data_IF_732063549596
#
_entry.id   IF_732063549596
#
_cell.length_a   1.000
_cell.length_b   1.000
_cell.length_c   1.000
_cell.angle_alpha   90.00
_cell.angle_beta   90.00
_cell.angle_gamma   90.00
#
_symmetry.space_group_name_H-M   'P 1'
#
loop_
_entity.id
_entity.type
_entity.pdbx_description
1 polymer ?
#
# COMPACT_ATOMS: atom_id res chain seq x y z
N UNK A 1 48.60 119.62 -41.75
CA UNK A 1 47.85 119.41 -42.45
C UNK A 1 47.25 117.82 -42.33
N UNK A 2 45.97 117.82 -42.12
CA UNK A 2 44.91 116.22 -41.81
C UNK A 2 44.93 115.69 -40.74
N UNK A 3 44.04 115.50 -40.15
CA UNK A 3 43.18 115.43 -39.53
C UNK A 3 42.53 113.80 -39.56
N UNK A 4 42.16 113.21 -38.47
CA UNK A 4 40.94 112.39 -37.98
C UNK A 4 41.27 111.03 -38.21
N UNK A 5 41.17 109.96 -37.93
CA UNK A 5 40.63 108.92 -37.34
C UNK A 5 41.12 108.22 -35.68
N UNK A 6 40.61 108.45 -34.50
CA UNK A 6 39.37 107.69 -34.06
C UNK A 6 40.55 106.37 -33.38
N UNK A 7 40.34 106.25 -31.89
CA UNK A 7 39.27 106.87 -30.85
C UNK A 7 40.39 106.50 -29.37
N UNK A 8 40.26 107.52 -28.35
CA UNK A 8 39.92 107.27 -27.21
C UNK A 8 41.30 106.05 -26.33
N UNK A 9 42.48 106.56 -25.61
CA UNK A 9 42.86 106.96 -24.51
C UNK A 9 41.60 107.50 -23.78
N UNK A 10 41.58 106.77 -22.47
CA UNK A 10 40.84 107.06 -21.08
C UNK A 10 39.38 105.50 -21.36
N UNK A 11 39.77 104.60 -20.22
CA UNK A 11 39.20 104.37 -19.41
C UNK A 11 39.08 102.87 -18.62
N UNK A 12 39.78 102.71 -17.63
CA UNK A 12 39.29 101.68 -16.25
C UNK A 12 39.95 100.70 -16.56
N UNK A 13 41.06 100.43 -16.42
CA UNK A 13 41.23 100.46 -14.87
C UNK A 13 40.72 100.52 -13.43
N UNK A 14 39.53 99.63 -13.35
CA UNK A 14 38.74 100.21 -11.93
C UNK A 14 37.50 99.00 -11.95
N UNK A 15 37.28 98.56 -10.86
CA UNK A 15 35.87 97.92 -10.41
C UNK A 15 36.21 96.23 -10.98
N UNK A 16 37.11 95.77 -9.86
CA UNK A 16 36.66 95.34 -8.41
C UNK A 16 34.60 95.17 -7.99
N UNK A 17 33.98 94.37 -8.53
CA UNK A 17 32.79 94.07 -7.64
C UNK A 17 33.45 92.05 -8.40
N UNK A 18 33.81 91.35 -6.94
CA UNK A 18 32.89 90.88 -6.38
C UNK A 18 31.41 90.17 -6.87
N UNK A 19 32.27 89.11 -7.23
CA UNK A 19 31.55 87.77 -7.06
C UNK A 19 32.30 86.27 -6.47
N UNK A 20 31.89 87.13 -5.29
CA UNK A 20 32.45 86.05 -4.08
C UNK A 20 31.57 84.23 -4.66
N UNK A 21 32.42 83.37 -4.80
CA UNK A 21 32.06 82.27 -4.30
C UNK A 21 31.81 82.62 -2.77
N UNK A 22 30.74 82.80 -2.82
CA UNK A 22 30.52 82.49 -1.20
C UNK A 22 30.16 80.63 -1.18
N UNK A 23 31.76 80.55 -1.31
CA UNK A 23 32.03 79.32 -1.25
C UNK A 23 31.62 79.66 0.90
N UNK A 24 30.70 79.09 0.98
CA UNK A 24 30.34 78.39 2.65
C UNK A 24 31.52 77.78 2.91
N UNK A 25 32.57 78.04 3.98
CA UNK A 25 33.34 77.56 4.60
C UNK A 25 32.57 76.05 5.66
N UNK A 26 32.05 75.68 4.48
CA UNK A 26 31.36 74.05 5.07
C UNK A 26 32.87 73.63 4.46
N UNK A 27 33.25 73.09 5.78
CA UNK A 27 35.12 72.90 5.97
C UNK A 27 35.07 71.77 5.19
N UNK A 28 36.25 71.36 4.51
CA UNK A 28 36.50 70.29 3.92
C UNK A 28 36.62 69.37 4.62
N UNK A 29 36.74 69.25 6.08
CA UNK A 29 36.61 68.00 6.77
C UNK A 29 34.46 67.83 6.99
N UNK A 30 33.75 69.21 6.92
CA UNK A 30 32.11 68.51 6.96
C UNK A 30 32.39 67.90 5.64
N UNK A 31 32.06 67.93 4.70
CA UNK A 31 32.18 67.27 3.12
C UNK A 31 32.85 65.71 3.01
N UNK A 32 33.83 65.99 4.21
CA UNK A 32 34.88 64.49 4.67
C UNK A 32 34.35 63.48 5.78
N UNK A 33 33.07 63.79 6.63
CA UNK A 33 32.71 63.62 7.39
C UNK A 33 30.94 63.02 7.02
N UNK A 34 30.26 64.04 5.61
CA UNK A 34 29.21 63.01 5.43
C UNK A 34 29.66 62.21 4.52
N UNK A 35 30.43 62.39 3.38
CA UNK A 35 30.90 60.68 2.49
C UNK A 35 31.38 59.64 4.09
N UNK A 36 32.04 59.66 5.36
CA UNK A 36 32.34 58.78 5.78
C UNK A 36 30.82 58.41 6.74
N UNK A 37 29.87 59.50 6.93
CA UNK A 37 28.27 58.91 7.41
C UNK A 37 27.53 58.12 6.47
N UNK A 38 27.44 58.22 5.04
CA UNK A 38 27.63 57.76 3.94
C UNK A 38 27.53 56.41 4.15
N UNK A 39 29.17 55.90 3.91
CA UNK A 39 29.84 55.34 3.62
C UNK A 39 29.35 54.17 5.19
N UNK A 40 29.63 54.58 5.83
CA UNK A 40 29.44 53.93 7.45
C UNK A 40 27.51 53.67 7.50
N UNK A 41 26.58 54.50 6.77
CA UNK A 41 25.78 54.08 6.61
C UNK A 41 25.08 52.76 5.41
N UNK A 42 26.11 53.04 4.90
CA UNK A 42 25.85 52.09 3.42
C UNK A 42 26.73 50.64 3.84
N UNK A 43 28.12 50.62 4.80
CA UNK A 43 28.03 49.28 5.16
C UNK A 43 27.44 48.96 6.51
N UNK A 44 26.31 49.77 7.62
CA UNK A 44 25.24 49.19 8.36
C UNK A 44 24.31 48.77 7.36
N UNK A 45 23.99 48.75 6.32
CA UNK A 45 22.89 47.73 5.50
C UNK A 45 23.29 47.03 4.80
N UNK A 46 24.38 46.97 4.49
CA UNK A 46 25.19 45.53 4.07
C UNK A 46 24.88 44.34 4.64
N UNK A 47 25.38 45.04 6.32
CA UNK A 47 25.73 44.06 7.26
C UNK A 47 24.29 43.21 7.96
N UNK A 48 23.06 44.46 7.64
CA UNK A 48 21.83 44.30 8.13
C UNK A 48 21.10 43.39 6.76
N UNK A 49 21.48 43.27 5.46
CA UNK A 49 21.41 42.67 4.71
C UNK A 49 21.90 41.21 4.80
N UNK A 50 23.54 41.34 4.90
CA UNK A 50 23.68 39.45 5.23
C UNK A 50 23.42 39.01 6.81
N UNK A 51 22.95 39.93 7.70
CA UNK A 51 22.25 39.31 8.67
C UNK A 51 20.98 39.04 8.69
N UNK A 52 19.97 38.93 7.60
CA UNK A 52 18.85 38.98 7.96
C UNK A 52 19.23 37.74 6.25
N UNK A 53 20.04 38.05 5.34
CA UNK A 53 20.08 36.53 4.38
C UNK A 53 20.68 35.27 5.31
N UNK A 54 21.85 35.98 6.16
CA UNK A 54 22.30 34.48 6.91
C UNK A 54 21.06 33.87 8.07
N UNK A 55 19.97 34.97 8.49
CA UNK A 55 18.66 33.87 8.95
C UNK A 55 17.34 33.32 8.02
N UNK A 56 17.60 33.91 6.87
CA UNK A 56 16.63 32.59 6.09
C UNK A 56 17.72 32.07 5.36
N UNK A 57 18.82 31.75 5.41
CA UNK A 57 19.64 30.48 4.92
C UNK A 57 19.54 29.35 6.29
N UNK A 58 19.62 30.04 7.52
CA UNK A 58 19.08 29.31 8.42
C UNK A 58 17.86 28.39 8.40
N UNK A 59 16.67 29.28 8.81
CA UNK A 59 15.85 28.57 8.03
C UNK A 59 15.29 27.93 6.75
N UNK A 60 15.69 27.74 5.80
CA UNK A 60 15.62 27.43 4.91
C UNK A 60 16.38 25.92 4.82
N UNK A 61 17.44 26.13 5.66
CA UNK A 61 17.85 24.30 5.93
C UNK A 61 17.13 23.79 7.16
N UNK A 62 16.72 24.57 8.26
CA UNK A 62 16.02 23.87 9.44
C UNK A 62 14.63 23.19 8.60
N UNK A 63 14.03 23.97 7.38
CA UNK A 63 12.99 23.14 6.65
C UNK A 63 13.44 22.02 5.52
N UNK A 64 14.74 22.26 4.98
CA UNK A 64 14.95 20.96 4.30
C UNK A 64 15.29 20.06 5.46
N UNK A 65 15.67 19.76 6.27
CA UNK A 65 16.05 19.14 7.42
C UNK A 65 14.46 18.41 7.62
N UNK A 66 13.79 19.18 7.95
CA UNK A 66 12.67 18.19 8.06
C UNK A 66 11.72 17.93 7.23
N UNK A 67 12.12 18.57 6.16
CA UNK A 67 11.28 17.84 4.99
C UNK A 67 12.27 16.52 4.64
N UNK A 68 13.82 16.39 4.55
CA UNK A 68 13.91 14.96 4.53
C UNK A 68 13.54 13.80 5.42
N UNK A 69 13.79 14.61 6.67
CA UNK A 69 13.12 13.49 7.85
C UNK A 69 11.48 13.29 7.62
N UNK A 70 11.05 13.35 7.23
CA UNK A 70 9.44 13.46 6.32
C UNK A 70 9.58 12.53 5.82
N UNK A 71 10.51 12.69 4.83
CA UNK A 71 10.31 11.70 3.25
C UNK A 71 11.12 10.46 4.13
N UNK A 72 12.25 10.22 4.66
CA UNK A 72 12.36 9.61 5.83
C UNK A 72 11.10 8.47 6.63
N UNK A 73 10.71 9.23 7.04
CA UNK A 73 9.56 8.54 7.69
C UNK A 73 8.60 8.07 6.90
N UNK A 74 8.16 8.51 5.58
CA UNK A 74 6.88 8.18 4.76
C UNK A 74 7.63 7.02 3.81
N UNK A 75 9.12 7.06 3.51
CA UNK A 75 9.64 5.64 3.10
C UNK A 75 10.10 4.46 4.01
N UNK A 76 9.95 4.47 5.66
CA UNK A 76 9.77 3.88 6.77
C UNK A 76 8.24 3.11 6.56
N UNK A 77 7.68 3.80 6.73
CA UNK A 77 5.91 3.59 7.16
C UNK A 77 5.97 2.63 5.58
N UNK A 78 6.25 3.11 3.74
CA UNK A 78 6.07 2.56 2.92
C UNK A 78 6.31 1.07 2.77
N UNK A 79 7.40 1.00 3.70
CA UNK A 79 8.21 -0.61 3.71
C UNK A 79 7.75 -1.32 4.56
N UNK A 80 7.06 -1.12 5.66
CA UNK A 80 6.43 -1.74 6.66
C UNK A 80 5.26 -1.95 6.21
N UNK A 81 4.42 -1.11 5.70
CA UNK A 81 3.31 -1.45 4.69
C UNK A 81 3.20 -2.71 3.79
N UNK A 82 4.92 -2.69 3.20
CA UNK A 82 4.93 -3.58 2.30
C UNK A 82 4.94 -5.03 2.77
N UNK A 83 6.10 -5.32 3.93
CA UNK A 83 6.10 -6.60 4.54
C UNK A 83 4.63 -6.59 5.24
N UNK A 84 3.79 -5.78 5.76
CA UNK A 84 2.97 -6.15 6.14
C UNK A 84 1.78 -7.32 5.37
N UNK A 85 1.77 -6.29 4.01
CA UNK A 85 0.74 -6.66 2.52
C UNK A 85 1.01 -7.77 2.12
N UNK A 86 3.31 -8.11 2.14
CA UNK A 86 3.62 -9.42 1.87
C UNK A 86 3.10 -10.62 2.95
N UNK A 87 3.53 -9.98 4.45
CA UNK A 87 2.84 -11.30 5.23
C UNK A 87 1.68 -11.28 5.17
N UNK A 88 0.56 -10.59 5.15
CA UNK A 88 -1.17 -11.08 4.69
C UNK A 88 -1.20 -12.07 3.43
N UNK A 89 -0.56 -11.74 2.46
CA UNK A 89 -0.84 -12.58 1.28
C UNK A 89 -0.12 -13.85 1.46
N UNK A 90 1.01 -13.96 2.01
CA UNK A 90 1.79 -15.49 2.33
C UNK A 90 0.70 -16.20 3.29
N UNK A 91 0.14 -15.50 4.20
CA UNK A 91 -0.96 -16.03 4.75
C UNK A 91 -1.91 -16.95 4.59
N UNK A 92 -2.62 -15.98 3.51
CA UNK A 92 -3.52 -16.14 2.51
C UNK A 92 -3.53 -17.09 1.41
N UNK A 93 -1.91 -17.32 1.04
CA UNK A 93 -1.65 -18.49 0.03
C UNK A 93 -1.37 -19.75 1.06
N UNK A 94 -0.87 -19.61 2.08
CA UNK A 94 -0.90 -20.58 2.98
C UNK A 94 -2.12 -21.66 3.22
N UNK A 95 -3.16 -20.78 3.82
CA UNK A 95 -4.86 -20.98 3.86
C UNK A 95 -5.05 -21.77 2.43
N UNK A 96 -5.19 -21.12 1.23
CA UNK A 96 -5.27 -21.92 0.17
C UNK A 96 -5.01 -23.08 -0.02
N UNK A 97 -3.58 -23.19 0.12
CA UNK A 97 -2.76 -24.08 -0.23
C UNK A 97 -3.39 -25.75 0.85
N UNK A 98 -4.06 -25.45 2.20
CA UNK A 98 -4.26 -26.47 3.34
C UNK A 98 -5.25 -26.41 2.91
N UNK A 99 -6.36 -25.56 2.75
CA UNK A 99 -7.69 -25.80 2.22
C UNK A 99 -7.69 -26.88 0.84
N UNK A 100 -7.37 -26.88 -0.23
CA UNK A 100 -6.60 -27.51 -1.35
C UNK A 100 -6.61 -28.77 -1.33
N UNK A 101 -5.43 -28.73 -0.28
CA UNK A 101 -4.82 -30.09 0.04
C UNK A 101 -5.96 -31.03 0.87
N UNK A 102 -6.94 -30.57 1.75
CA UNK A 102 -7.99 -31.09 2.63
C UNK A 102 -8.63 -31.61 1.77
N UNK A 103 -9.07 -30.49 0.90
CA UNK A 103 -10.26 -30.87 -0.27
C UNK A 103 -10.11 -32.42 -1.05
N UNK A 104 -8.48 -32.70 -1.19
CA UNK A 104 -8.74 -33.65 -2.17
C UNK A 104 -8.04 -34.98 -0.65
N UNK A 105 -7.63 -34.89 0.19
CA UNK A 105 -7.19 -35.82 1.18
C UNK A 105 -8.01 -35.09 2.54
N UNK A 106 -9.11 -35.38 2.72
CA UNK A 106 -9.73 -35.49 4.23
C UNK A 106 -9.13 -36.06 5.54
N UNK A 107 -8.68 -35.25 6.09
CA UNK A 107 -7.65 -35.25 7.26
C UNK A 107 -6.21 -35.17 7.30
N UNK A 108 -5.65 -34.53 5.95
CA UNK A 108 -4.34 -34.22 5.82
C UNK A 108 -3.74 -32.93 6.90
N UNK A 109 -4.81 -32.18 7.25
CA UNK A 109 -5.03 -30.68 7.45
C UNK A 109 -4.89 -30.97 8.84
N UNK A 110 -5.18 -31.74 9.64
CA UNK A 110 -5.33 -32.48 11.14
C UNK A 110 -3.30 -32.83 11.53
N UNK A 111 -3.06 -33.22 10.31
CA UNK A 111 -1.37 -34.25 10.36
C UNK A 111 -0.47 -32.45 10.67
N UNK A 112 -0.89 -31.78 9.80
CA UNK A 112 -0.25 -30.29 9.21
C UNK A 112 -0.46 -29.02 10.75
N UNK A 113 -1.44 -29.65 11.04
CA UNK A 113 -1.71 -28.78 12.69
C UNK A 113 -1.19 -29.21 14.00
N UNK A 114 -0.47 -30.91 13.58
CA UNK A 114 0.11 -31.72 14.88
C UNK A 114 -1.39 -32.49 15.71
N UNK A 115 -2.52 -32.24 15.10
CA UNK A 115 -3.77 -33.26 16.00
C UNK A 115 -3.21 -34.54 15.13
N UNK A 116 -2.19 -35.16 15.30
CA UNK A 116 -2.16 -36.40 14.01
C UNK A 116 -3.66 -37.34 14.69
N UNK A 117 -4.00 -38.03 16.25
CA UNK A 117 -5.37 -38.81 16.43
C UNK A 117 -6.46 -38.35 15.57
N UNK A 118 -6.69 -36.98 15.60
CA UNK A 118 -7.95 -36.47 14.88
C UNK A 118 -7.70 -37.06 13.40
N UNK A 119 -6.16 -36.56 12.77
CA UNK A 119 -5.69 -37.02 11.53
C UNK A 119 -6.02 -38.66 10.90
N UNK A 120 -5.90 -39.21 11.89
CA UNK A 120 -5.81 -40.31 11.76
C UNK A 120 -7.48 -40.78 12.10
N UNK A 121 -8.06 -40.77 12.54
CA UNK A 121 -9.91 -41.22 13.15
C UNK A 121 -10.33 -40.68 11.60
N UNK A 122 -9.77 -39.52 11.47
CA UNK A 122 -10.80 -38.60 9.96
C UNK A 122 -10.73 -39.36 9.03
N UNK A 123 -9.02 -40.09 8.67
CA UNK A 123 -8.97 -40.32 7.23
C UNK A 123 -9.17 -41.94 7.41
N UNK A 124 -9.11 -42.43 8.46
CA UNK A 124 -9.44 -43.81 8.49
C UNK A 124 -11.14 -44.23 8.31
N UNK A 125 -11.76 -43.28 8.95
CA UNK A 125 -13.53 -43.44 8.65
C UNK A 125 -13.86 -42.74 7.68
N UNK A 126 -13.31 -41.58 6.82
CA UNK A 126 -13.34 -41.30 5.13
C UNK A 126 -12.93 -42.46 4.07
N UNK A 127 -11.81 -43.15 5.06
CA UNK A 127 -11.38 -43.99 3.96
C UNK A 127 -12.23 -45.78 4.12
N UNK A 128 -12.51 -45.96 5.35
CA UNK A 128 -13.97 -47.08 5.52
C UNK A 128 -14.81 -46.97 4.86
N UNK A 129 -15.69 -45.71 4.75
CA UNK A 129 -16.86 -45.86 4.55
C UNK A 129 -16.96 -45.67 2.89
N UNK A 130 -15.38 -44.98 2.17
CA UNK A 130 -15.11 -44.90 0.85
C UNK A 130 -14.95 -46.59 0.38
N UNK A 131 -14.37 -47.24 0.47
CA UNK A 131 -13.57 -48.19 0.17
C UNK A 131 -15.04 -49.13 0.27
N UNK A 132 -15.39 -49.06 1.50
CA UNK A 132 -16.43 -50.24 2.08
C UNK A 132 -17.64 -49.90 0.93
N UNK A 133 -18.52 -48.75 0.43
CA UNK A 133 -19.10 -47.82 -0.16
C UNK A 133 -18.35 -49.12 -1.66
N UNK A 134 -17.45 -48.40 -2.13
CA UNK A 134 -16.84 -49.30 -3.10
C UNK A 134 -17.27 -50.90 -3.47
N UNK A 135 -16.73 -51.62 -2.27
CA UNK A 135 -16.74 -53.18 -1.80
C UNK A 135 -18.04 -53.33 -2.41
N UNK A 136 -19.13 -52.80 -1.34
CA UNK A 136 -20.49 -53.24 -1.34
C UNK A 136 -21.26 -52.67 -3.04
N UNK A 137 -20.98 -51.87 -3.42
CA UNK A 137 -21.39 -51.30 -4.72
C UNK A 137 -20.80 -52.35 -5.93
N UNK A 138 -19.61 -53.40 -5.78
CA UNK A 138 -19.28 -54.06 -6.53
C UNK A 138 -20.16 -55.70 -6.38
N UNK A 139 -20.27 -56.11 -4.78
CA UNK A 139 -20.92 -56.90 -4.93
C UNK A 139 -22.64 -56.28 -5.56
N UNK A 140 -23.20 -55.35 -5.03
CA UNK A 140 -24.31 -55.28 -5.55
C UNK A 140 -24.62 -55.85 -7.42
N UNK A 141 -23.39 -54.54 -8.16
CA UNK A 141 -23.38 -55.24 -9.39
C UNK A 141 -23.14 -56.27 -9.97
N UNK A 142 -22.55 -57.68 -9.00
CA UNK A 142 -22.09 -58.91 -9.43
C UNK A 142 -23.50 -59.48 -9.05
N UNK A 143 -24.04 -59.67 -8.20
CA UNK A 143 -25.71 -60.04 -7.67
C UNK A 143 -26.86 -59.54 -8.70
N UNK A 144 -26.67 -58.18 -9.17
CA UNK A 144 -27.49 -57.76 -9.83
C UNK A 144 -27.35 -58.82 -11.49
N UNK A 145 -25.73 -58.57 -12.07
CA UNK A 145 -25.62 -59.11 -13.14
C UNK A 145 -25.76 -60.62 -13.19
N UNK A 146 -25.96 -61.52 -11.55
CA UNK A 146 -26.14 -62.58 -11.88
C UNK A 146 -27.76 -62.95 -12.06
N UNK A 147 -28.09 -62.06 -10.77
CA UNK A 147 -30.18 -61.96 -11.43
C UNK A 147 -30.81 -62.01 -12.75
N UNK A 148 -30.10 -60.80 -13.23
CA UNK A 148 -30.27 -61.07 -14.68
C UNK A 148 -29.59 -61.62 -15.92
N UNK A 149 -28.68 -63.12 -15.73
CA UNK A 149 -28.19 -63.48 -16.09
C UNK A 149 -29.84 -64.81 -16.73
N UNK A 150 -30.01 -64.82 -17.47
CA UNK A 150 -31.45 -65.68 -18.32
C UNK A 150 -31.65 -67.22 -17.75
N UNK A 151 -30.81 -67.78 -16.43
CA UNK A 151 -30.86 -69.36 -16.79
C UNK A 151 -30.82 -69.92 -15.35
N UNK A 152 -30.88 -68.27 -14.17
CA UNK A 152 -31.49 -68.41 -13.19
C UNK A 152 -32.72 -69.53 -12.61
N UNK A 153 -33.04 -70.00 -11.76
CA UNK A 153 -34.34 -70.90 -11.82
C UNK A 153 -35.02 -69.72 -10.24
N UNK A 154 -36.51 -69.76 -10.23
CA UNK A 154 -37.32 -68.29 -9.45
C UNK A 154 -37.01 -67.68 -7.99
N UNK A 155 -36.12 -69.11 -7.51
CA UNK A 155 -35.74 -68.79 -6.01
C UNK A 155 -34.50 -68.20 -6.04
N UNK A 156 -33.45 -68.77 -6.99
CA UNK A 156 -32.18 -67.73 -7.42
C UNK A 156 -32.02 -66.78 -8.17
N UNK A 157 -33.14 -66.00 -8.69
CA UNK A 157 -33.52 -64.80 -9.36
C UNK A 157 -33.72 -64.11 -7.96
N UNK A 158 -34.42 -64.32 -7.38
CA UNK A 158 -35.15 -63.74 -5.79
C UNK A 158 -34.29 -63.49 -4.79
N UNK A 159 -33.80 -64.49 -4.74
CA UNK A 159 -32.28 -64.22 -4.03
C UNK A 159 -31.23 -63.79 -4.36
N UNK A 160 -30.71 -63.28 -5.70
CA UNK A 160 -29.65 -62.69 -6.32
C UNK A 160 -30.60 -61.05 -5.98
N UNK A 161 -31.51 -61.03 -6.29
CA UNK A 161 -32.28 -59.51 -6.61
C UNK A 161 -32.09 -59.32 -4.80
N UNK A 162 -32.85 -59.58 -4.04
CA UNK A 162 -32.87 -59.41 -2.50
C UNK A 162 -30.97 -59.05 -1.90
N UNK A 163 -30.11 -59.53 -2.52
CA UNK A 163 -28.34 -59.41 -2.10
C UNK A 163 -27.91 -58.50 -2.84
N UNK A 164 -28.23 -58.30 -4.51
CA UNK A 164 -28.28 -56.87 -4.86
C UNK A 164 -28.71 -55.60 -3.85
N UNK A 165 -29.81 -55.44 -3.42
CA UNK A 165 -30.94 -54.95 -2.92
C UNK A 165 -30.22 -54.34 -1.70
N UNK A 166 -29.74 -55.48 -1.17
CA UNK A 166 -28.95 -54.98 0.31
C UNK A 166 -27.78 -54.54 0.35
N UNK A 167 -27.07 -54.70 -0.41
CA UNK A 167 -25.61 -54.51 -1.02
C UNK A 167 -25.62 -53.07 -1.46
N UNK A 168 -26.23 -52.50 -2.00
CA UNK A 168 -26.78 -51.50 -3.19
C UNK A 168 -27.31 -50.24 -1.98
N UNK A 169 -28.32 -50.90 -0.74
CA UNK A 169 -28.52 -50.20 -0.13
C UNK A 169 -27.18 -49.85 0.92
N UNK A 170 -26.67 -50.76 1.52
CA UNK A 170 -25.38 -50.43 1.77
C UNK A 170 -24.55 -50.02 1.51
N UNK A 171 -24.22 -49.86 0.64
CA UNK A 171 -22.85 -48.78 -0.62
C UNK A 171 -23.34 -47.38 -0.47
N UNK A 172 -24.88 -46.97 -0.96
CA UNK A 172 -25.49 -46.08 -0.59
C UNK A 172 -24.98 -45.09 1.00
N UNK A 173 -25.35 -45.91 1.95
CA UNK A 173 -25.38 -45.82 3.47
C UNK A 173 -24.05 -45.46 3.88
N UNK A 174 -22.89 -46.12 3.58
CA UNK A 174 -21.48 -45.62 3.19
C UNK A 174 -20.89 -44.78 2.60
N UNK A 175 -21.16 -44.42 1.40
CA UNK A 175 -21.47 -42.93 0.63
C UNK A 175 -21.53 -41.94 1.00
N UNK A 176 -23.04 -42.03 1.62
CA UNK A 176 -23.64 -41.08 2.59
C UNK A 176 -22.78 -40.75 3.73
N UNK A 177 -22.25 -41.52 4.42
CA UNK A 177 -21.50 -41.53 5.96
C UNK A 177 -20.02 -41.00 5.52
N UNK A 178 -19.59 -41.36 4.63
CA UNK A 178 -18.63 -40.80 3.66
C UNK A 178 -18.51 -39.13 3.63
N UNK A 179 -19.65 -39.01 2.89
CA UNK A 179 -19.73 -37.48 2.56
C UNK A 179 -19.84 -36.58 3.77
N UNK A 180 -20.84 -37.07 4.44
CA UNK A 180 -21.12 -36.25 5.75
C UNK A 180 -19.60 -36.15 6.61
N UNK A 181 -19.10 -37.16 6.59
CA UNK A 181 -17.57 -37.26 7.55
C UNK A 181 -16.42 -36.68 6.42
N UNK A 182 -16.75 -36.35 5.36
CA UNK A 182 -15.80 -35.50 4.61
C UNK A 182 -16.51 -33.66 4.91
N UNK A 183 -17.52 -33.44 4.63
CA UNK A 183 -17.95 -32.34 4.97
C UNK A 183 -17.62 -31.77 6.39
N UNK A 184 -17.79 -32.91 7.32
CA UNK A 184 -17.37 -32.16 8.68
C UNK A 184 -15.67 -31.86 8.84
N UNK A 185 -15.06 -32.87 8.12
CA UNK A 185 -13.24 -32.93 8.32
C UNK A 185 -13.10 -31.20 7.50
N UNK A 186 -13.53 -31.06 6.56
CA UNK A 186 -13.67 -30.00 5.50
C UNK A 186 -14.11 -28.64 6.61
N UNK A 187 -15.13 -28.84 6.94
CA UNK A 187 -16.04 -27.33 8.25
C UNK A 187 -14.80 -26.98 9.29
N UNK A 188 -14.22 -28.26 9.75
CA UNK A 188 -13.24 -27.97 11.05
C UNK A 188 -11.99 -27.70 10.27
N UNK A 189 -11.42 -28.17 9.21
CA UNK A 189 -10.44 -27.38 8.87
C UNK A 189 -10.80 -25.64 8.17
N UNK A 190 -11.61 -25.73 7.64
CA UNK A 190 -11.83 -24.01 7.39
C UNK A 190 -11.93 -23.22 9.10
N UNK A 191 -12.57 -24.02 9.80
CA UNK A 191 -12.80 -23.17 11.24
C UNK A 191 -11.27 -23.05 11.89
N UNK A 192 -10.23 -24.07 11.71
CA UNK A 192 -8.83 -23.84 11.99
C UNK A 192 -8.10 -22.91 11.26
N UNK A 193 -8.26 -22.69 9.78
CA UNK A 193 -7.28 -22.48 9.03
C UNK A 193 -7.99 -20.71 9.31
N UNK A 194 -9.13 -20.43 9.84
CA UNK A 194 -9.67 -19.22 10.16
C UNK A 194 -9.05 -18.36 11.67
N UNK A 195 -9.26 -19.48 12.65
CA UNK A 195 -8.35 -19.19 14.11
C UNK A 195 -7.04 -18.90 13.74
N UNK A 196 -5.92 -19.30 12.79
CA UNK A 196 -4.63 -19.10 12.58
C UNK A 196 -4.46 -17.42 12.45
N UNK A 197 -5.78 -16.75 12.17
CA UNK A 197 -5.28 -15.35 11.96
C UNK A 197 -4.72 -14.55 12.95
N UNK A 198 -3.37 -13.90 13.06
CA UNK A 198 -3.64 -13.22 14.09
C UNK A 198 -4.59 -12.09 14.12
N UNK A 199 -5.52 -12.32 15.01
CA UNK A 199 -6.38 -10.88 15.38
C UNK A 199 -5.34 -9.71 15.21
N UNK A 200 -5.00 -8.79 14.65
CA UNK A 200 -4.27 -8.06 14.31
C UNK A 200 -4.81 -7.13 15.17
N UNK A 201 -4.51 -6.69 16.56
CA UNK A 201 -5.03 -5.75 17.19
C UNK A 201 -3.91 -4.52 17.58
N UNK A 202 -3.81 -4.31 16.23
CA UNK A 202 -3.12 -2.73 15.92
C UNK A 202 -4.39 -2.09 15.74
N UNK A 203 -4.74 -1.29 16.69
CA UNK A 203 -5.40 0.02 17.14
C UNK A 203 -5.03 0.42 16.01
N UNK A 204 -5.15 0.84 14.99
CA UNK A 204 -4.35 1.87 14.09
C UNK A 204 -4.74 3.32 15.07
N UNK A 205 -3.57 3.50 16.18
CA UNK A 205 -3.33 4.39 16.26
C UNK A 205 -2.71 5.46 15.39
N UNK A 206 -3.11 5.77 14.48
CA UNK A 206 -3.03 6.88 13.28
C UNK A 206 -3.72 7.98 13.42
N UNK A 207 -3.86 8.64 14.60
CA UNK A 207 -4.27 10.09 14.74
C UNK A 207 -3.78 10.80 13.85
N UNK A 208 -4.61 10.64 12.52
CA UNK A 208 -4.50 11.85 11.68
C UNK A 208 -5.14 13.03 12.57
N UNK A 209 -4.24 13.72 12.85
CA UNK A 209 -4.63 14.98 13.49
C UNK A 209 -5.14 15.78 12.11
N UNK A 210 -6.12 16.38 12.21
CA UNK A 210 -6.92 16.84 11.15
C UNK A 210 -5.84 18.41 10.77
N UNK A 211 -5.08 18.62 9.57
CA UNK A 211 -4.27 19.44 9.54
C UNK A 211 -5.28 20.58 8.54
N UNK A 212 -6.11 21.47 9.84
CA UNK A 212 -7.35 22.10 9.32
C UNK A 212 -6.10 23.42 8.73
N UNK A 213 -6.30 23.22 7.24
CA UNK A 213 -6.05 24.83 6.24
C UNK A 213 -4.67 25.79 6.95
N UNK A 214 -4.22 25.70 5.70
CA UNK A 214 -4.15 26.29 5.08
C UNK A 214 -3.44 26.27 3.85
N UNK A 215 -4.98 26.56 2.65
CA UNK A 215 -4.41 26.75 1.47
C UNK A 215 -3.21 27.09 0.34
N UNK A 216 -2.53 26.42 -0.04
CA UNK A 216 -1.85 27.48 -1.96
C UNK A 216 -0.91 26.22 -2.18
N UNK A 217 -1.38 24.91 -2.90
CA UNK A 217 -0.40 24.70 -4.31
C UNK A 217 -1.52 23.63 -5.37
N UNK A 218 -1.99 24.21 -5.92
CA UNK A 218 -3.02 24.00 -7.08
C UNK A 218 -2.04 22.14 -7.28
N UNK A 219 -2.92 21.05 -7.26
CA UNK A 219 -2.39 19.98 -8.25
C UNK A 219 -3.71 19.48 -8.78
N UNK A 220 -4.11 20.87 -9.48
CA UNK A 220 -4.78 20.39 -10.98
C UNK A 220 -3.56 20.06 -11.84
N UNK A 221 -3.91 18.88 -12.18
CA UNK A 221 -2.50 17.83 -12.82
C UNK A 221 -2.16 16.35 -12.13
N UNK A 222 -3.17 15.65 -12.01
CA UNK A 222 -2.87 14.44 -12.37
C UNK A 222 -3.96 13.51 -11.99
N UNK A 223 -5.51 14.09 -13.09
CA UNK A 223 -6.28 13.53 -13.21
C UNK A 223 -6.18 12.37 -14.59
N UNK A 224 -5.16 12.07 -14.52
CA UNK A 224 -4.56 10.92 -15.60
C UNK A 224 -3.60 9.56 -15.44
N UNK A 225 -4.23 8.97 -14.61
CA UNK A 225 -3.98 7.41 -14.43
C UNK A 225 -4.85 6.98 -13.60
N UNK A 226 -6.12 6.96 -13.78
CA UNK A 226 -7.41 6.08 -12.61
C UNK A 226 -8.03 5.31 -13.72
N UNK A 227 -8.17 5.65 -14.28
CA UNK A 227 -9.66 4.53 -15.67
C UNK A 227 -8.89 3.77 -15.75
N UNK A 228 -7.55 2.48 -15.09
CA UNK A 228 -7.66 1.48 -16.18
C UNK A 228 -7.47 -0.06 -14.82
N UNK A 229 -8.32 0.59 -13.57
CA UNK A 229 -8.10 -0.11 -12.48
C UNK A 229 -9.94 -0.96 -12.40
N UNK A 230 -10.99 -0.47 -13.26
CA UNK A 230 -11.64 -0.44 -13.28
C UNK A 230 -11.92 -2.18 -14.28
N UNK A 231 -11.44 -2.53 -14.90
CA UNK A 231 -11.19 -4.17 -15.87
C UNK A 231 -10.67 -4.79 -14.97
N UNK A 232 -9.87 -4.89 -13.76
CA UNK A 232 -9.46 -5.92 -12.54
C UNK A 232 -10.19 -6.86 -12.15
N UNK A 233 -11.89 -6.25 -12.05
CA UNK A 233 -13.05 -6.99 -11.16
C UNK A 233 -13.89 -7.88 -11.93
N UNK A 234 -14.11 -8.05 -13.14
CA UNK A 234 -14.17 -9.30 -14.11
C UNK A 234 -13.47 -10.62 -13.81
N UNK A 235 -12.82 -10.62 -13.54
CA UNK A 235 -11.82 -12.13 -13.69
C UNK A 235 -11.95 -12.77 -12.66
N UNK A 236 -12.56 -12.40 -11.33
CA UNK A 236 -12.78 -13.30 -10.07
C UNK A 236 -13.96 -13.51 -10.02
N UNK A 237 -14.82 -13.38 -11.14
CA UNK A 237 -16.30 -14.06 -11.19
C UNK A 237 -16.31 -14.94 -11.91
N UNK A 238 -15.28 -15.55 -12.65
CA UNK A 238 -15.47 -16.74 -13.52
C UNK A 238 -14.68 -18.12 -13.29
N UNK A 239 -14.19 -18.49 -11.65
CA UNK A 239 -13.64 -19.57 -11.22
C UNK A 239 -14.27 -20.27 -11.11
N UNK A 240 -15.57 -20.01 -10.23
CA UNK A 240 -17.18 -20.76 -10.14
C UNK A 240 -17.82 -21.56 -11.14
N UNK A 241 -17.68 -21.88 -11.88
CA UNK A 241 -18.44 -22.96 -12.80
C UNK A 241 -17.59 -23.81 -13.49
N UNK A 242 -16.68 -24.58 -13.04
CA UNK A 242 -16.30 -26.39 -13.42
C UNK A 242 -16.26 -26.78 -12.15
#
# INVERSE_FOLDING_TARGET
>A
MNRITIFSVLLSFGICFAVCPVFSEETTDDLQMRVLEEENKELKRQVKEKEEASRVFKIKKEASELQEQGNRKVKESSIAEKEELERRWMAKKKRADQLRKNFFYPGVGYFQAGETKKGIISSGLFSLFLLGGIFFQSEANSSLSQAKSSKLLPWEYTKSYSEYESSYRTANLLFILGAITYSFVMYDSFRAAEEETPKTGIKTNVGFAPVQGNSLYSLEGNQAKLSDQSEMNASVLWYLRF
#
